data_IF_793083360799
#
_entry.id   IF_793083360799
#
_cell.length_a   1.000
_cell.length_b   1.000
_cell.length_c   1.000
_cell.angle_alpha   90.00
_cell.angle_beta   90.00
_cell.angle_gamma   90.00
#
_symmetry.space_group_name_H-M   'P 1'
#
loop_
_entity.id
_entity.type
_entity.pdbx_description
1 polymer ?
#
# COMPACT_ATOMS: atom_id res chain seq x y z
N UNK A 1 27.97 -9.46 -43.36
CA UNK A 1 29.02 -9.51 -41.94
C UNK A 1 29.23 -8.32 -41.13
N UNK A 2 28.67 -7.85 -40.08
CA UNK A 2 28.71 -8.82 -39.14
C UNK A 2 28.13 -8.35 -38.07
N UNK A 3 26.09 -8.77 -37.54
CA UNK A 3 25.53 -7.91 -37.28
C UNK A 3 25.63 -7.67 -35.40
N UNK A 4 25.89 -7.18 -34.64
CA UNK A 4 26.75 -6.97 -33.60
C UNK A 4 25.87 -6.76 -32.47
N UNK A 5 25.25 -8.31 -32.19
CA UNK A 5 24.76 -8.99 -30.50
C UNK A 5 24.13 -7.90 -29.60
N UNK A 6 23.19 -7.49 -29.13
CA UNK A 6 22.35 -8.80 -28.08
C UNK A 6 23.15 -8.12 -27.02
N UNK A 7 22.57 -7.57 -25.64
CA UNK A 7 22.51 -7.62 -24.53
C UNK A 7 22.38 -6.21 -23.87
N UNK A 8 20.82 -5.72 -24.12
CA UNK A 8 20.57 -4.78 -22.63
C UNK A 8 20.58 -5.77 -22.07
N UNK A 9 21.69 -5.90 -20.58
CA UNK A 9 21.02 -7.06 -19.66
C UNK A 9 19.22 -6.52 -18.74
N UNK A 10 18.92 -7.19 -18.55
CA UNK A 10 17.81 -7.05 -17.11
C UNK A 10 18.79 -6.20 -16.22
N UNK A 11 18.44 -5.03 -15.81
CA UNK A 11 18.42 -4.40 -14.42
C UNK A 11 17.01 -4.27 -14.23
N UNK A 12 15.78 -4.83 -13.82
CA UNK A 12 15.04 -4.17 -12.77
C UNK A 12 14.82 -5.50 -11.74
N UNK A 13 14.56 -4.32 -10.64
CA UNK A 13 13.66 -4.67 -10.09
C UNK A 13 14.66 -6.11 -8.62
N UNK A 14 15.20 -4.89 -7.43
CA UNK A 14 15.44 -5.63 -6.32
C UNK A 14 15.65 -4.16 -5.76
N UNK A 15 14.61 -3.81 -5.50
CA UNK A 15 14.80 -2.58 -4.25
C UNK A 15 13.73 -3.46 -3.02
N UNK A 16 13.88 -3.98 -2.48
CA UNK A 16 13.05 -4.42 -1.11
C UNK A 16 13.14 -2.91 -0.19
N UNK A 17 11.96 -2.20 -0.26
CA UNK A 17 11.80 -1.30 0.66
C UNK A 17 10.89 -2.24 1.97
N UNK A 18 12.02 -2.38 3.04
CA UNK A 18 11.67 -2.68 4.36
C UNK A 18 10.66 -1.22 4.87
N UNK A 19 9.75 -1.53 5.34
CA UNK A 19 9.05 -0.36 6.05
C UNK A 19 8.78 -1.45 7.25
N UNK A 20 10.06 -0.79 8.18
CA UNK A 20 10.42 -1.19 9.91
C UNK A 20 8.69 -0.07 10.77
N UNK A 21 7.83 -1.09 10.85
CA UNK A 21 6.58 -0.45 12.29
C UNK A 21 7.17 -0.95 13.35
N UNK A 22 7.58 0.01 13.97
CA UNK A 22 7.51 -0.38 15.50
C UNK A 22 5.89 -0.14 16.12
N UNK A 23 6.10 -1.89 16.36
CA UNK A 23 4.67 -2.03 17.03
C UNK A 23 5.39 -1.76 18.64
N UNK A 24 4.60 -0.84 19.35
CA UNK A 24 4.52 -0.65 20.86
C UNK A 24 3.67 -1.41 21.11
N UNK A 25 4.38 -2.00 22.72
CA UNK A 25 3.98 -2.81 23.52
C UNK A 25 3.96 -4.31 23.39
N UNK A 26 5.59 -4.87 23.77
CA UNK A 26 5.27 -6.17 24.71
C UNK A 26 4.89 -7.28 23.94
N UNK A 27 6.00 -8.27 23.11
CA UNK A 27 6.45 -9.27 22.92
C UNK A 27 7.03 -9.51 21.93
N UNK A 28 8.43 -9.76 22.26
CA UNK A 28 9.54 -10.06 21.09
C UNK A 28 9.45 -11.27 20.37
N UNK A 29 8.51 -10.93 19.18
CA UNK A 29 8.52 -12.09 17.88
C UNK A 29 8.56 -10.98 16.71
N UNK A 30 9.82 -10.63 16.66
CA UNK A 30 10.04 -9.94 15.40
C UNK A 30 9.61 -10.32 14.02
N UNK A 31 8.25 -10.58 13.96
CA UNK A 31 8.23 -11.00 12.61
C UNK A 31 8.19 -10.12 11.42
N UNK A 32 9.19 -10.43 10.74
CA UNK A 32 9.54 -9.47 9.26
C UNK A 32 7.92 -9.81 8.32
N UNK A 33 7.27 -8.72 8.58
CA UNK A 33 6.23 -8.65 7.24
C UNK A 33 5.99 -8.27 5.70
N UNK A 34 6.74 -9.19 5.34
CA UNK A 34 6.91 -9.13 3.65
C UNK A 34 5.83 -8.99 3.10
N UNK A 35 6.04 -7.63 2.53
CA UNK A 35 4.62 -7.49 1.69
C UNK A 35 5.10 -7.46 0.25
N UNK A 36 4.01 -8.44 -0.31
CA UNK A 36 3.62 -8.09 -2.10
C UNK A 36 4.41 -7.00 -2.56
N UNK A 37 5.12 -6.92 -3.61
CA UNK A 37 5.43 -5.66 -4.65
C UNK A 37 4.04 -5.87 -5.62
N UNK A 38 3.29 -4.96 -5.41
CA UNK A 38 2.36 -4.68 -6.56
C UNK A 38 2.31 -3.46 -7.13
N UNK A 39 3.04 -3.16 -8.39
CA UNK A 39 2.86 -2.52 -9.26
C UNK A 39 3.19 -0.81 -9.47
N UNK A 40 3.94 0.15 -10.21
CA UNK A 40 4.22 1.53 -9.68
C UNK A 40 2.99 2.25 -8.87
N UNK A 41 1.41 1.79 -8.73
CA UNK A 41 0.52 2.43 -8.44
C UNK A 41 -0.06 2.33 -7.08
N UNK A 42 0.69 1.61 -6.36
CA UNK A 42 0.09 0.78 -4.85
C UNK A 42 1.17 1.32 -3.79
N UNK A 43 0.56 1.48 -2.69
CA UNK A 43 1.17 1.97 -1.26
C UNK A 43 0.26 1.31 -0.79
N UNK A 44 1.09 -0.49 -0.05
CA UNK A 44 0.40 -0.98 1.28
C UNK A 44 1.23 -0.35 2.72
N UNK A 45 -0.24 -0.21 3.30
CA UNK A 45 -0.11 0.33 4.81
C UNK A 45 -0.36 -0.48 5.60
N UNK A 46 -0.79 -1.36 5.88
CA UNK A 46 -0.47 -2.82 6.56
C UNK A 46 -1.21 -3.89 6.07
N UNK A 47 -0.65 -5.15 6.98
CA UNK A 47 -0.69 -6.75 5.66
C UNK A 47 -1.87 -6.88 4.90
N UNK A 48 -2.97 -6.18 5.22
CA UNK A 48 -3.88 -5.99 4.37
C UNK A 48 -4.48 -4.98 3.96
N UNK A 49 -4.02 -4.24 3.85
CA UNK A 49 -4.51 -2.63 3.12
C UNK A 49 -3.65 -1.90 2.44
N UNK A 50 -4.11 -1.48 1.46
CA UNK A 50 -2.95 -1.05 0.51
C UNK A 50 -3.99 0.67 0.05
N UNK A 51 -3.41 1.45 -0.08
CA UNK A 51 -3.72 2.71 -0.61
C UNK A 51 -3.34 2.55 -2.62
N UNK A 52 -4.33 2.66 -3.43
CA UNK A 52 -3.70 2.23 -5.05
C UNK A 52 -4.32 3.66 -5.55
N UNK A 53 -4.14 4.10 -6.90
CA UNK A 53 -4.07 4.89 -7.87
C UNK A 53 -4.76 4.05 -9.13
N UNK A 54 -5.64 4.29 -9.42
CA UNK A 54 -6.70 4.19 -10.36
C UNK A 54 -7.40 5.30 -11.43
N UNK A 55 -7.47 4.68 -12.79
CA UNK A 55 -8.50 5.63 -14.12
C UNK A 55 -9.43 4.87 -14.03
N UNK A 56 -10.46 5.70 -13.85
CA UNK A 56 -11.83 4.82 -14.38
C UNK A 56 -12.18 5.88 -14.88
N UNK A 57 -13.14 5.51 -16.32
CA UNK A 57 -13.64 6.80 -17.51
C UNK A 57 -12.70 7.95 -17.63
N UNK A 58 -11.49 8.11 -17.60
CA UNK A 58 -10.89 9.56 -17.58
C UNK A 58 -10.61 9.87 -16.28
N UNK A 59 -10.84 10.06 -15.11
CA UNK A 59 -10.70 10.04 -13.52
C UNK A 59 -9.75 9.37 -13.12
N UNK A 60 -8.86 9.84 -12.46
CA UNK A 60 -8.10 9.50 -11.73
C UNK A 60 -8.51 9.18 -10.08
N UNK A 61 -8.71 8.04 -9.56
CA UNK A 61 -9.16 8.08 -8.18
C UNK A 61 -7.54 7.12 -7.58
N UNK A 62 -8.12 7.41 -6.49
CA UNK A 62 -7.31 6.80 -4.85
C UNK A 62 -8.29 6.28 -4.00
N UNK A 63 -8.10 4.94 -4.35
CA UNK A 63 -8.61 3.98 -3.53
C UNK A 63 -8.44 3.01 -2.66
N UNK A 64 -8.63 3.32 -1.33
CA UNK A 64 -8.33 2.76 0.23
C UNK A 64 -8.94 1.60 0.60
N UNK A 65 -8.16 0.78 0.31
CA UNK A 65 -8.74 -0.75 0.32
C UNK A 65 -8.68 -1.67 1.23
N UNK A 66 -9.22 -2.49 2.06
CA UNK A 66 -8.61 -3.56 2.59
C UNK A 66 -9.01 -4.91 1.45
N UNK A 67 -7.94 -6.48 1.36
CA UNK A 67 -7.81 -6.66 0.66
C UNK A 67 -7.69 -8.74 1.17
N UNK A 68 -7.98 -9.55 0.99
CA UNK A 68 -8.07 -11.00 1.03
C UNK A 68 -6.98 -11.64 0.58
N UNK A 69 -6.93 -12.69 0.91
CA UNK A 69 -6.49 -13.69 0.20
C UNK A 69 -7.59 -15.00 0.36
N UNK A 70 -8.06 -15.94 -0.97
CA UNK A 70 -8.83 -16.57 -0.92
C UNK A 70 -8.63 -17.78 -0.35
N UNK A 71 -9.29 -18.59 0.57
CA UNK A 71 -8.48 -19.63 0.83
C UNK A 71 -8.80 -20.84 -0.20
N UNK A 72 -9.64 -20.78 -0.99
CA UNK A 72 -11.09 -21.70 -2.08
C UNK A 72 -9.91 -22.09 -3.16
N UNK A 73 -8.49 -21.19 -3.53
CA UNK A 73 -7.68 -21.74 -4.23
C UNK A 73 -6.18 -21.32 -4.02
N UNK A 74 -5.54 -22.43 -3.96
CA UNK A 74 -4.07 -22.07 -3.37
C UNK A 74 -3.48 -20.55 -4.53
N UNK A 75 -3.81 -19.55 -4.16
CA UNK A 75 -4.10 -18.15 -4.70
C UNK A 75 -3.11 -17.30 -3.79
N UNK A 76 -1.91 -17.28 -4.24
CA UNK A 76 -1.18 -16.09 -4.13
C UNK A 76 -1.22 -14.97 -3.96
N UNK A 77 -2.44 -14.73 -4.80
CA UNK A 77 -2.85 -13.41 -5.67
C UNK A 77 -3.79 -13.06 -4.34
N UNK A 78 -3.52 -11.72 -3.70
CA UNK A 78 -4.44 -10.86 -3.23
C UNK A 78 -5.55 -9.92 -3.70
N UNK A 79 -6.66 -10.32 -3.29
CA UNK A 79 -8.33 -10.06 -4.21
C UNK A 79 -8.52 -8.54 -3.09
N UNK A 80 -8.99 -7.21 -3.78
CA UNK A 80 -9.64 -6.41 -3.15
C UNK A 80 -10.94 -6.83 -2.89
N UNK A 81 -11.50 -6.64 -1.29
CA UNK A 81 -12.36 -6.68 -0.24
C UNK A 81 -13.68 -5.66 -0.70
N UNK A 82 -14.58 -5.94 -0.17
CA UNK A 82 -15.45 -5.02 -0.22
C UNK A 82 -15.02 -3.56 0.69
N UNK A 83 -14.70 -4.25 1.78
CA UNK A 83 -14.50 -3.20 2.88
C UNK A 83 -13.08 -2.09 2.19
N UNK A 84 -13.78 -0.85 1.55
CA UNK A 84 -12.81 0.25 0.67
C UNK A 84 -13.47 1.37 0.75
N UNK A 85 -13.06 2.22 0.28
CA UNK A 85 -13.48 3.62 -0.08
C UNK A 85 -12.83 4.25 -1.58
N UNK A 86 -13.51 4.58 -2.54
CA UNK A 86 -12.39 5.41 -3.43
C UNK A 86 -12.84 6.89 -3.39
N UNK A 87 -11.91 7.58 -3.97
CA UNK A 87 -11.78 8.96 -3.47
C UNK A 87 -11.71 9.79 -4.87
N UNK A 88 -12.46 10.55 -5.58
CA UNK A 88 -12.01 11.38 -6.36
C UNK A 88 -11.20 12.75 -6.24
N UNK A 89 -10.19 12.70 -7.36
CA UNK A 89 -9.32 14.04 -7.02
C UNK A 89 -9.73 14.92 -6.14
N UNK A 90 -10.48 15.49 -5.92
CA UNK A 90 -11.49 16.43 -5.15
C UNK A 90 -11.13 16.46 -3.55
N UNK A 91 -11.93 15.02 -3.85
CA UNK A 91 -12.76 14.51 -2.35
C UNK A 91 -10.68 14.01 -1.31
N UNK A 92 -9.59 13.61 -2.09
CA UNK A 92 -8.64 13.62 -1.61
C UNK A 92 -7.62 14.76 -1.44
N UNK A 93 -7.96 15.88 -2.10
CA UNK A 93 -7.17 16.88 -1.79
C UNK A 93 -8.09 17.33 -0.32
N UNK A 94 -9.17 17.65 -0.01
CA UNK A 94 -9.61 17.72 0.91
C UNK A 94 -9.36 17.06 2.26
N UNK A 95 -9.61 15.85 2.08
CA UNK A 95 -8.26 15.09 2.76
C UNK A 95 -7.21 15.78 3.44
N UNK A 96 -5.86 15.86 2.22
CA UNK A 96 -4.86 16.37 2.66
C UNK A 96 -4.75 17.50 3.09
N UNK A 97 -5.97 18.71 2.72
CA UNK A 97 -5.77 19.76 3.52
C UNK A 97 -6.22 19.81 5.26
N UNK A 98 -6.74 18.85 5.65
CA UNK A 98 -7.42 18.23 7.19
C UNK A 98 -6.20 17.38 7.97
N UNK A 99 -5.42 16.98 6.72
CA UNK A 99 -4.75 16.09 7.99
C UNK A 99 -4.14 16.58 9.16
N UNK A 100 -3.53 17.64 9.30
CA UNK A 100 -3.05 18.73 10.96
C UNK A 100 -4.22 18.10 11.80
N UNK A 101 -5.45 18.56 11.55
CA UNK A 101 -6.19 18.07 12.25
C UNK A 101 -6.63 17.25 12.43
N UNK A 102 -6.65 16.18 11.61
CA UNK A 102 -6.73 14.73 11.95
C UNK A 102 -5.50 14.22 12.93
N UNK A 103 -4.12 14.87 12.75
CA UNK A 103 -3.06 14.06 13.40
C UNK A 103 -3.48 14.37 14.75
N UNK A 104 -3.99 15.43 15.15
CA UNK A 104 -4.14 15.94 16.33
C UNK A 104 -4.87 15.08 17.48
N UNK A 105 -5.67 13.98 16.54
CA UNK A 105 -6.68 13.42 17.20
C UNK A 105 -6.00 12.35 17.70
N UNK A 106 -4.84 12.17 17.62
CA UNK A 106 -4.13 10.71 18.18
C UNK A 106 -3.33 11.33 19.36
N UNK A 107 -2.84 12.51 19.34
CA UNK A 107 -2.11 13.18 20.17
C UNK A 107 -2.69 13.03 21.58
N UNK A 108 -4.38 13.76 21.48
CA UNK A 108 -5.19 13.94 22.51
C UNK A 108 -5.62 12.55 23.16
N UNK A 109 -5.17 11.28 22.95
CA UNK A 109 -5.68 10.06 23.28
C UNK A 109 -4.81 9.53 24.41
N UNK A 110 -3.46 10.10 24.32
CA UNK A 110 -2.20 9.54 24.90
C UNK A 110 -2.30 10.10 26.16
N UNK A 111 -3.25 10.49 26.86
CA UNK A 111 -3.39 11.42 28.52
C UNK A 111 -4.63 10.73 29.13
N UNK A 112 -5.13 10.12 29.02
CA UNK A 112 -6.45 9.35 29.47
C UNK A 112 -5.91 7.89 29.98
N UNK A 113 -4.43 7.71 30.47
CA UNK A 113 -4.29 6.30 30.91
C UNK A 113 -3.71 6.42 32.59
#
# INVERSE_FOLDING_TARGET
MLTTRRLVNQISNNLIYSCRFKTDSTSDNNQEVVYPIFGDNEIWVAKFKCISKSNFTGRTKVDLRTYVFPEKENSTKAVPSQKGITFDKQEWEIIKSNIDVIDSWFDNDSEKK
#
